data_IF_720719547236
#
_entry.id   IF_720719547236
#
_cell.length_a   1.000
_cell.length_b   1.000
_cell.length_c   1.000
_cell.angle_alpha   90.00
_cell.angle_beta   90.00
_cell.angle_gamma   90.00
#
_symmetry.space_group_name_H-M   'P 1'
#
loop_
_entity.id
_entity.type
_entity.pdbx_description
1 polymer ?
#
# COMPACT_ATOMS: atom_id res chain seq x y z
N UNK A 1 9.15 0.10 -12.54
CA UNK A 1 9.03 1.30 -11.39
C UNK A 1 7.75 1.87 -11.64
N UNK A 2 6.51 1.63 -10.95
CA UNK A 2 5.01 1.91 -10.70
C UNK A 2 5.12 3.28 -9.30
N UNK A 3 4.75 4.22 -10.31
CA UNK A 3 5.15 5.82 -9.53
C UNK A 3 3.80 5.95 -8.43
N UNK A 4 3.83 6.65 -7.45
CA UNK A 4 2.64 7.02 -6.56
C UNK A 4 2.59 8.28 -6.54
N UNK A 5 1.79 9.05 -6.54
CA UNK A 5 1.03 10.33 -6.35
C UNK A 5 1.73 10.75 -4.83
N UNK A 6 1.35 12.33 -4.37
CA UNK A 6 1.54 12.61 -3.29
C UNK A 6 0.31 12.01 -2.49
N UNK A 7 0.83 11.40 -1.13
CA UNK A 7 -0.38 11.30 -0.35
C UNK A 7 -0.95 12.50 0.33
N UNK A 8 -2.02 13.25 -0.22
CA UNK A 8 -2.56 13.72 0.36
C UNK A 8 -3.34 13.40 1.74
N UNK A 9 -2.99 15.01 2.43
CA UNK A 9 -2.92 14.23 4.14
C UNK A 9 -3.95 15.49 4.43
N UNK A 10 -5.13 14.89 4.79
CA UNK A 10 -6.23 16.09 5.79
C UNK A 10 -7.44 15.69 5.01
N UNK A 11 -8.50 15.87 5.54
CA UNK A 11 -10.59 16.24 5.53
C UNK A 11 -10.28 17.73 4.89
N UNK A 12 -9.57 18.19 4.18
CA UNK A 12 -9.77 19.54 3.98
C UNK A 12 -9.56 19.66 2.15
N UNK A 13 -8.92 18.57 2.24
CA UNK A 13 -8.84 18.09 0.51
C UNK A 13 -9.80 17.87 -0.45
N UNK A 14 -10.62 18.46 -1.30
CA UNK A 14 -11.24 17.74 -2.58
C UNK A 14 -10.92 16.46 -3.14
N UNK A 15 -11.84 16.29 -3.47
CA UNK A 15 -11.43 15.29 -4.99
C UNK A 15 -10.81 15.82 -6.40
N UNK A 16 -10.79 16.90 -6.49
CA UNK A 16 -10.52 17.84 -7.60
C UNK A 16 -9.32 17.92 -7.48
N UNK A 17 -8.59 18.29 -6.24
CA UNK A 17 -7.63 18.76 -5.66
C UNK A 17 -6.39 17.12 -6.32
N UNK A 18 -6.94 16.45 -5.70
CA UNK A 18 -6.71 15.10 -6.27
C UNK A 18 -6.02 14.80 -7.48
N UNK A 19 -7.21 14.66 -8.11
CA UNK A 19 -7.19 14.47 -9.46
C UNK A 19 -5.99 15.46 -10.70
N UNK A 20 -6.63 16.63 -9.98
CA UNK A 20 -5.46 18.10 -10.43
C UNK A 20 -3.63 17.52 -10.05
N UNK A 21 -3.65 17.31 -9.26
CA UNK A 21 -2.56 16.53 -9.02
C UNK A 21 -2.01 15.33 -10.06
N UNK A 22 -2.82 14.48 -9.96
CA UNK A 22 -2.73 13.20 -10.79
C UNK A 22 -2.44 13.73 -12.53
N UNK A 23 -3.35 14.86 -12.40
CA UNK A 23 -2.86 15.16 -14.22
C UNK A 23 -1.91 15.81 -14.33
N UNK A 24 -0.98 16.83 -13.36
CA UNK A 24 0.22 17.40 -13.34
C UNK A 24 1.46 16.34 -12.91
N UNK A 25 1.01 15.57 -12.40
CA UNK A 25 2.32 14.15 -12.39
C UNK A 25 2.30 13.75 -14.26
N UNK A 26 1.37 13.20 -14.02
CA UNK A 26 0.85 12.42 -15.97
C UNK A 26 1.88 13.27 -16.91
N UNK A 27 1.05 14.90 -16.97
CA UNK A 27 1.77 15.83 -17.35
C UNK A 27 3.86 15.87 -17.27
N UNK A 28 3.80 15.15 -16.34
CA UNK A 28 5.62 15.19 -15.76
C UNK A 28 5.75 13.72 -16.25
N UNK A 29 5.28 12.85 -16.52
CA UNK A 29 5.66 11.62 -16.25
C UNK A 29 5.76 11.34 -18.08
N UNK A 30 5.43 12.11 -18.68
CA UNK A 30 5.05 12.07 -20.32
C UNK A 30 3.80 10.85 -20.33
N UNK A 31 3.50 11.12 -21.95
CA UNK A 31 2.45 10.11 -22.43
C UNK A 31 2.52 8.71 -22.55
N UNK A 32 3.89 8.40 -22.08
CA UNK A 32 4.42 6.67 -22.10
C UNK A 32 3.63 5.63 -20.67
N UNK A 33 3.13 6.64 -19.59
CA UNK A 33 2.36 6.09 -18.27
C UNK A 33 1.84 6.69 -18.44
N UNK A 34 0.58 5.79 -19.06
CA UNK A 34 -1.11 6.18 -18.25
C UNK A 34 -0.95 5.39 -16.78
N UNK A 35 -2.43 6.01 -15.92
CA UNK A 35 -2.81 5.55 -14.64
C UNK A 35 -3.34 4.30 -15.27
N UNK A 36 -3.54 3.33 -14.61
CA UNK A 36 -3.98 1.99 -14.68
C UNK A 36 -5.22 2.09 -13.84
N UNK A 37 -5.19 2.56 -12.50
CA UNK A 37 -6.76 3.42 -11.48
C UNK A 37 -5.58 4.03 -10.40
N UNK A 38 -6.57 4.36 -9.42
CA UNK A 38 -6.50 5.04 -8.14
C UNK A 38 -7.02 4.23 -6.90
N UNK A 39 -6.05 4.52 -5.91
CA UNK A 39 -6.70 4.07 -4.90
C UNK A 39 -6.99 4.91 -3.86
N UNK A 40 -7.91 4.66 -2.93
CA UNK A 40 -8.52 5.43 -2.06
C UNK A 40 -8.53 4.71 -0.17
N UNK A 41 -7.57 5.10 0.18
CA UNK A 41 -6.92 4.40 1.24
C UNK A 41 -7.51 5.09 2.84
N UNK A 42 -8.39 4.64 3.66
CA UNK A 42 -8.61 5.21 4.74
C UNK A 42 -7.74 5.07 6.14
N UNK A 43 -7.34 6.36 6.67
CA UNK A 43 -6.01 6.09 7.64
C UNK A 43 -6.67 5.83 9.20
N UNK A 44 -7.77 6.20 9.65
CA UNK A 44 -8.34 5.56 10.94
C UNK A 44 -8.47 3.75 11.21
N UNK A 45 -9.15 3.13 10.24
CA UNK A 45 -8.86 2.08 10.44
C UNK A 45 -8.73 1.47 8.94
N UNK A 46 -8.64 0.30 8.80
CA UNK A 46 -8.97 -0.51 7.54
C UNK A 46 -10.44 -0.98 7.58
N UNK A 47 -10.88 -0.70 5.87
CA UNK A 47 -12.31 -1.28 5.78
C UNK A 47 -12.61 -2.37 6.55
N UNK A 48 -13.77 -2.49 6.93
CA UNK A 48 -14.19 -3.93 7.70
C UNK A 48 -14.72 -4.16 6.31
N UNK A 49 -14.80 -5.92 6.26
CA UNK A 49 -15.43 -6.31 4.91
C UNK A 49 -16.90 -6.18 4.52
N UNK A 50 -17.56 -6.05 5.30
CA UNK A 50 -19.12 -4.69 4.69
C UNK A 50 -18.90 -3.43 4.43
N UNK A 51 -17.57 -3.17 4.45
CA UNK A 51 -17.27 -1.72 3.86
C UNK A 51 -16.66 -1.58 2.68
N UNK A 52 -16.39 -2.52 2.68
CA UNK A 52 -15.29 -3.15 1.23
C UNK A 52 -16.25 -3.42 -0.10
N UNK A 53 -17.30 -3.61 0.18
CA UNK A 53 -18.62 -3.80 -1.16
C UNK A 53 -18.82 -2.38 -1.18
N UNK A 54 -19.18 -0.99 -0.52
CA UNK A 54 -19.38 0.23 -0.88
C UNK A 54 -18.04 1.33 -0.70
N UNK A 55 -16.93 0.77 -0.35
CA UNK A 55 -16.00 1.91 -0.66
C UNK A 55 -14.91 2.15 -1.53
N UNK A 56 -15.34 1.24 -2.64
CA UNK A 56 -14.68 1.10 -4.51
C UNK A 56 -13.57 1.70 -3.68
N UNK A 57 -12.21 0.68 -3.15
CA UNK A 57 -11.49 1.27 -2.85
C UNK A 57 -10.10 1.31 -4.13
N UNK A 58 -10.44 0.92 -5.26
CA UNK A 58 -9.93 0.78 -6.52
C UNK A 58 -10.76 1.72 -7.68
N UNK A 59 -10.74 2.94 -8.40
CA UNK A 59 -11.29 2.95 -9.24
C UNK A 59 -10.29 3.04 -10.51
N UNK A 60 -10.96 2.40 -11.93
CA UNK A 60 -9.97 2.34 -13.25
C UNK A 60 -10.38 3.33 -13.63
N UNK A 61 -8.82 3.81 -14.57
CA UNK A 61 -8.79 4.67 -15.39
C UNK A 61 -9.38 4.91 -16.61
N UNK A 62 -10.14 3.94 -16.62
CA UNK A 62 -11.15 3.51 -18.08
C UNK A 62 -11.95 4.70 -18.62
N UNK A 63 -12.14 4.71 -19.37
CA UNK A 63 -13.75 6.13 -19.81
C UNK A 63 -14.83 5.90 -19.88
N UNK A 64 -15.30 6.83 -18.93
CA UNK A 64 -16.76 6.61 -18.73
C UNK A 64 -16.80 6.23 -16.88
N UNK A 65 -15.78 6.15 -16.38
CA UNK A 65 -16.07 5.93 -14.31
C UNK A 65 -15.54 7.25 -14.00
N UNK A 66 -16.45 8.16 -13.81
CA UNK A 66 -16.53 9.27 -12.69
C UNK A 66 -15.08 8.83 -11.21
N UNK A 67 -14.45 9.34 -11.20
CA UNK A 67 -13.75 9.36 -10.00
C UNK A 67 -14.10 10.17 -9.29
N UNK A 68 -14.74 11.63 -9.27
CA UNK A 68 -15.11 12.25 -8.38
C UNK A 68 -16.59 12.07 -7.48
N UNK A 69 -17.32 11.23 -8.66
CA UNK A 69 -18.35 10.57 -7.80
C UNK A 69 -17.92 9.25 -6.78
N UNK A 70 -17.39 8.58 -7.93
CA UNK A 70 -17.13 7.12 -6.85
C UNK A 70 -16.62 7.62 -5.57
N UNK A 71 -15.73 8.77 -5.36
CA UNK A 71 -15.00 9.02 -3.83
C UNK A 71 -15.43 10.18 -3.13
N UNK A 72 -16.46 10.39 -3.52
CA UNK A 72 -17.00 11.83 -2.34
C UNK A 72 -17.35 11.42 -1.20
N UNK A 73 -18.15 9.94 -1.54
CA UNK A 73 -19.14 9.97 0.08
C UNK A 73 -18.01 8.95 0.74
N UNK A 74 -16.67 8.42 0.46
CA UNK A 74 -15.68 7.91 0.65
C UNK A 74 -14.82 8.94 1.71
N UNK A 75 -14.85 10.07 0.88
CA UNK A 75 -13.57 10.95 1.77
C UNK A 75 -14.64 11.91 2.93
N UNK A 76 -15.77 11.71 2.85
CA UNK A 76 -16.68 12.37 4.19
C UNK A 76 -16.34 11.35 5.12
N UNK A 77 -15.71 10.76 5.26
CA UNK A 77 -15.52 9.61 6.64
C UNK A 77 -13.95 9.97 7.28
N UNK A 78 -14.58 10.05 8.77
CA UNK A 78 -13.43 10.38 9.45
C UNK A 78 -12.15 10.24 9.20
N UNK A 79 -11.33 11.05 9.63
CA UNK A 79 -9.90 10.32 10.10
C UNK A 79 -8.91 9.63 9.03
N UNK A 80 -9.50 10.91 7.76
CA UNK A 80 -8.43 10.90 7.10
C UNK A 80 -8.22 9.52 5.93
N UNK A 81 -7.67 9.89 5.22
CA UNK A 81 -7.24 9.22 3.94
C UNK A 81 -5.77 9.26 2.99
N UNK A 82 -5.39 8.22 2.67
CA UNK A 82 -4.62 8.47 1.49
C UNK A 82 -4.80 7.94 -0.07
N UNK A 83 -4.94 9.08 -1.22
CA UNK A 83 -4.86 8.75 -2.38
C UNK A 83 -3.41 8.12 -2.92
N UNK A 84 -3.95 7.00 -3.72
CA UNK A 84 -2.65 6.43 -4.24
C UNK A 84 -3.01 6.51 -5.88
N UNK A 85 -2.50 7.08 -7.18
CA UNK A 85 -2.45 6.69 -8.19
C UNK A 85 -1.57 6.08 -8.62
N UNK A 86 -2.15 4.40 -9.34
CA UNK A 86 -0.75 3.44 -9.89
C UNK A 86 -0.70 3.55 -11.42
N UNK A 87 0.35 4.30 -12.60
CA UNK A 87 0.58 3.91 -13.44
C UNK A 87 1.57 2.96 -14.16
N UNK A 88 0.63 2.69 -14.83
CA UNK A 88 1.08 1.33 -16.16
C UNK A 88 2.16 1.25 -16.54
N UNK A 89 3.13 0.54 -16.14
CA UNK A 89 4.47 0.46 -17.13
C UNK A 89 3.90 -0.22 -18.82
N UNK A 90 4.60 0.77 -19.39
CA UNK A 90 4.72 0.22 -21.15
C UNK A 90 4.84 -1.51 -20.79
N UNK A 91 3.74 -2.18 -21.62
CA UNK A 91 3.66 -3.93 -21.74
C UNK A 91 5.08 -4.72 -21.47
N UNK A 92 5.49 -5.15 -20.27
CA UNK A 92 6.37 -5.79 -19.82
C UNK A 92 6.43 -7.42 -20.16
N UNK A 93 7.26 -8.53 -19.60
CA UNK A 93 6.97 -9.58 -19.99
C UNK A 93 5.98 -10.00 -18.62
N UNK A 94 4.63 -10.50 -18.67
CA UNK A 94 3.63 -10.58 -17.50
C UNK A 94 4.62 -11.95 -16.77
N UNK A 95 4.53 -11.71 -15.43
CA UNK A 95 5.04 -12.47 -14.74
C UNK A 95 3.68 -13.40 -13.71
N UNK A 96 4.16 -14.59 -14.09
CA UNK A 96 2.96 -15.77 -13.33
C UNK A 96 3.25 -15.79 -12.31
N UNK A 97 3.09 -15.13 -10.89
CA UNK A 97 3.79 -15.83 -9.35
C UNK A 97 2.38 -16.41 -8.96
N UNK A 98 2.79 -17.63 -8.85
CA UNK A 98 1.33 -18.07 -7.84
C UNK A 98 2.07 -18.94 -6.54
N UNK A 99 1.94 -18.27 -5.53
CA UNK A 99 2.54 -18.50 -4.43
C UNK A 99 1.55 -18.18 -2.91
N UNK A 100 1.19 -19.25 -2.17
CA UNK A 100 0.53 -18.74 -1.03
C UNK A 100 1.45 -18.95 0.12
N UNK A 101 0.96 -17.86 0.98
CA UNK A 101 1.38 -17.21 2.02
C UNK A 101 0.98 -17.47 3.02
N UNK A 102 1.21 -18.69 3.73
CA UNK A 102 0.95 -18.91 5.23
C UNK A 102 1.48 -18.28 6.63
N UNK A 103 1.01 -17.11 6.79
CA UNK A 103 1.10 -16.17 8.13
C UNK A 103 0.59 -16.18 9.10
N UNK A 104 1.30 -17.33 10.37
CA UNK A 104 0.43 -17.41 11.74
C UNK A 104 -0.46 -16.33 12.60
N UNK A 105 -0.94 -16.82 13.08
CA UNK A 105 -2.72 -16.04 13.28
C UNK A 105 -2.22 -14.84 14.45
N UNK A 106 -1.13 -14.33 15.03
CA UNK A 106 -0.60 -13.07 15.86
C UNK A 106 -0.17 -11.92 14.73
N UNK A 107 0.45 -12.23 13.77
CA UNK A 107 0.56 -11.19 12.62
C UNK A 107 -0.72 -10.72 11.62
N UNK A 108 -1.30 -10.18 11.71
CA UNK A 108 -2.70 -10.05 10.89
C UNK A 108 -1.81 -9.40 9.29
N UNK A 109 -2.79 -10.19 8.44
CA UNK A 109 -2.33 -10.19 6.93
C UNK A 109 -4.14 -10.39 6.28
N UNK A 110 -4.48 -9.07 5.86
CA UNK A 110 -5.58 -9.49 5.26
C UNK A 110 -5.96 -8.68 4.30
N UNK A 111 -5.64 -9.55 2.98
CA UNK A 111 -6.21 -9.20 1.48
C UNK A 111 -7.59 -8.06 1.25
N UNK A 112 -7.46 -7.21 0.94
CA UNK A 112 -8.75 -5.84 1.15
C UNK A 112 -8.91 -5.71 -0.64
N UNK A 113 -8.06 -6.12 -1.72
CA UNK A 113 -8.31 -5.87 -2.88
C UNK A 113 -7.16 -6.75 -3.45
N UNK A 114 -7.91 -7.27 -4.60
CA UNK A 114 -7.00 -8.34 -5.80
C UNK A 114 -7.49 -7.75 -7.01
N UNK A 115 -7.00 -7.22 -8.17
CA UNK A 115 -6.74 -6.90 -9.86
C UNK A 115 -5.43 -7.44 -10.63
N UNK A 116 -5.77 -6.72 -11.41
CA UNK A 116 -4.92 -7.32 -12.48
C UNK A 116 -3.77 -6.43 -12.15
N UNK A 117 -4.04 -5.32 -11.36
CA UNK A 117 -2.86 -4.45 -11.41
C UNK A 117 -1.73 -4.30 -10.20
N UNK A 118 -2.75 -4.61 -9.21
CA UNK A 118 -2.18 -4.76 -7.63
C UNK A 118 -3.07 -5.58 -6.86
N UNK A 119 -2.61 -6.28 -5.54
CA UNK A 119 -2.81 -7.04 -4.56
C UNK A 119 -2.39 -5.76 -3.64
N UNK A 120 -3.75 -5.45 -2.69
CA UNK A 120 -4.01 -4.45 -1.27
C UNK A 120 -3.91 -5.55 -0.44
N UNK A 121 -3.16 -4.97 0.86
CA UNK A 121 -3.09 -5.85 2.36
C UNK A 121 -3.00 -4.74 3.44
N UNK A 122 -4.11 -5.43 3.82
CA UNK A 122 -4.02 -4.69 5.83
C UNK A 122 -3.30 -5.16 6.18
N UNK A 123 -1.88 -4.79 6.78
CA UNK A 123 -0.42 -5.40 7.70
C UNK A 123 -0.59 -5.46 9.21
N UNK A 124 -0.81 -5.77 10.00
CA UNK A 124 -0.78 -5.70 11.55
C UNK A 124 0.29 -6.21 11.96
N UNK A 125 1.15 -6.12 12.64
CA UNK A 125 2.12 -6.08 13.52
C UNK A 125 1.86 -5.59 15.00
N UNK A 126 1.47 -6.59 16.34
CA UNK A 126 1.42 -5.78 17.58
C UNK A 126 2.47 -5.03 17.99
N UNK A 127 2.33 -4.52 19.13
CA UNK A 127 3.37 -4.18 19.88
C UNK A 127 3.77 -5.62 20.33
N UNK A 128 5.53 -4.97 20.46
CA UNK A 128 6.27 -6.26 20.94
C UNK A 128 6.27 -8.01 20.71
N UNK A 129 5.58 -7.54 19.27
CA UNK A 129 5.64 -9.23 18.41
C UNK A 129 6.28 -9.37 17.42
N UNK A 130 6.66 -9.77 17.08
CA UNK A 130 7.50 -10.85 16.06
C UNK A 130 6.56 -10.63 14.39
N UNK A 131 7.14 -10.16 13.61
CA UNK A 131 6.64 -10.59 11.99
C UNK A 131 8.12 -11.68 11.70
N UNK A 132 7.55 -12.83 11.64
CA UNK A 132 8.74 -13.90 11.46
C UNK A 132 8.92 -13.65 9.57
N UNK A 133 9.66 -14.93 9.13
CA UNK A 133 10.78 -14.53 8.07
C UNK A 133 9.66 -14.41 7.07
N UNK A 134 9.16 -14.28 6.04
CA UNK A 134 8.67 -13.69 4.79
C UNK A 134 9.45 -13.55 3.48
N UNK A 135 8.73 -13.94 2.19
CA UNK A 135 9.71 -13.12 1.06
C UNK A 135 8.47 -12.57 0.41
N UNK A 136 9.27 -11.27 -0.01
CA UNK A 136 8.23 -10.40 -0.83
C UNK A 136 8.92 -11.09 -2.35
N UNK A 137 7.45 -11.59 -3.05
CA UNK A 137 7.56 -11.74 -4.31
C UNK A 137 7.13 -10.69 -5.61
N UNK A 138 6.79 -9.68 -5.51
CA UNK A 138 6.31 -8.35 -5.94
C UNK A 138 7.11 -7.19 -5.40
N UNK A 139 7.32 -6.16 -6.21
CA UNK A 139 7.78 -4.78 -5.96
C UNK A 139 6.52 -4.44 -4.84
N UNK A 140 6.74 -3.52 -3.88
CA UNK A 140 5.41 -2.71 -3.69
C UNK A 140 5.81 -1.36 -2.55
N UNK A 141 4.74 -0.96 -2.83
CA UNK A 141 4.57 -0.07 -1.80
C UNK A 141 4.39 -0.15 -0.26
N UNK A 142 4.74 0.16 0.91
CA UNK A 142 3.94 -0.05 1.82
C UNK A 142 3.66 1.75 2.56
N UNK A 143 2.55 1.71 3.15
CA UNK A 143 2.05 3.32 3.90
C UNK A 143 2.04 2.95 5.78
N UNK A 144 2.58 3.73 6.14
CA UNK A 144 2.20 3.65 7.99
C UNK A 144 0.97 3.77 8.02
N UNK A 145 0.08 3.58 8.40
CA UNK A 145 -1.24 4.49 9.08
C UNK A 145 -1.20 5.08 10.18
N UNK A 146 -0.12 4.66 11.07
CA UNK A 146 0.05 5.32 12.42
C UNK A 146 1.40 5.18 12.51
N UNK A 147 2.53 6.30 12.90
CA UNK A 147 3.77 5.98 13.63
C UNK A 147 4.10 4.63 14.20
N UNK A 148 4.95 3.95 13.69
CA UNK A 148 5.78 2.77 14.74
C UNK A 148 7.12 2.85 13.97
N UNK A 149 7.54 1.89 15.26
CA UNK A 149 8.91 1.37 14.57
C UNK A 149 8.92 -0.46 14.60
N UNK A 150 10.17 -0.02 14.21
CA UNK A 150 10.25 -1.59 13.75
C UNK A 150 12.37 -1.81 13.87
N UNK A 151 12.55 -3.25 13.99
CA UNK A 151 13.81 -3.76 13.86
C UNK A 151 14.23 -4.66 13.26
N UNK A 152 14.78 -5.12 12.42
CA UNK A 152 15.42 -6.28 11.46
C UNK A 152 15.38 -7.55 12.27
N UNK A 153 15.34 -8.78 11.71
CA UNK A 153 15.88 -10.04 12.85
C UNK A 153 16.60 -10.69 12.09
N UNK A 154 17.65 -11.37 12.41
CA UNK A 154 18.62 -12.13 11.28
C UNK A 154 17.62 -13.40 11.60
N UNK A 155 18.62 -14.59 10.97
CA UNK A 155 18.06 -15.84 10.72
C UNK A 155 18.12 -16.62 11.52
N UNK A 156 18.31 -16.34 12.60
CA UNK A 156 18.08 -16.77 14.24
C UNK A 156 17.18 -16.22 14.81
N UNK A 157 16.18 -15.31 14.21
CA UNK A 157 15.27 -14.16 14.80
C UNK A 157 15.36 -14.07 15.78
N UNK A 158 17.18 -13.10 16.05
CA UNK A 158 17.12 -12.51 16.66
C UNK A 158 17.27 -10.71 16.69
N UNK A 159 17.43 -9.36 17.13
CA UNK A 159 17.11 -8.41 17.09
C UNK A 159 19.12 -7.72 15.99
N UNK A 160 18.48 -7.51 15.13
CA UNK A 160 19.78 -7.21 14.46
C UNK A 160 19.56 -5.85 14.24
N UNK A 161 21.11 -4.75 13.83
CA UNK A 161 20.71 -3.43 13.20
C UNK A 161 20.05 -2.29 14.82
N UNK A 162 19.90 -0.94 14.23
CA UNK A 162 18.87 -0.19 14.57
C UNK A 162 18.04 -0.27 14.50
N UNK A 163 16.86 0.79 16.02
CA UNK A 163 15.70 0.70 15.81
C UNK A 163 15.11 1.69 14.36
N UNK A 164 14.81 1.28 13.72
CA UNK A 164 13.63 2.12 12.49
C UNK A 164 12.61 3.03 12.86
N UNK A 165 12.31 4.09 13.02
CA UNK A 165 11.16 5.00 13.38
C UNK A 165 10.48 4.93 12.03
N UNK A 166 8.97 4.94 12.28
CA UNK A 166 8.32 5.83 10.93
C UNK A 166 7.49 6.61 11.70
N UNK A 167 7.41 7.35 10.56
CA UNK A 167 5.52 8.68 11.14
C UNK A 167 4.50 8.01 9.99
N UNK A 168 3.60 8.85 10.40
CA UNK A 168 2.17 8.32 10.11
C UNK A 168 2.22 8.53 8.42
N UNK A 169 1.80 7.99 7.46
CA UNK A 169 1.34 8.43 6.41
C UNK A 169 2.92 8.29 5.54
N UNK A 170 3.71 8.03 6.12
CA UNK A 170 5.48 7.76 5.51
C UNK A 170 5.76 6.87 4.52
N UNK A 171 6.03 6.53 3.63
CA UNK A 171 5.73 5.92 2.66
C UNK A 171 7.20 4.86 2.11
N UNK A 172 7.22 3.84 1.68
CA UNK A 172 8.30 3.38 1.06
C UNK A 172 8.67 2.43 -0.02
N UNK A 173 8.96 2.29 -1.13
CA UNK A 173 8.89 1.65 -2.13
C UNK A 173 10.16 0.68 -1.59
N UNK A 174 9.88 -0.48 -2.22
CA UNK A 174 10.45 -2.07 -1.95
C UNK A 174 10.88 -2.23 -3.28
N UNK A 175 11.53 -2.50 -4.11
CA UNK A 175 11.94 -2.91 -5.16
C UNK A 175 12.73 -4.42 -4.97
N UNK A 176 11.91 -5.48 -5.73
CA UNK A 176 12.51 -6.73 -5.59
C UNK A 176 12.83 -7.54 -6.79
N UNK A 177 14.22 -7.65 -7.24
CA UNK A 177 14.73 -8.37 -8.35
C UNK A 177 14.40 -9.84 -8.44
N UNK A 178 14.62 -10.37 -9.28
CA UNK A 178 14.97 -11.39 -9.51
C UNK A 178 16.30 -12.40 -8.95
N UNK A 179 17.55 -11.60 -8.58
CA UNK A 179 19.12 -11.64 -8.61
C UNK A 179 18.53 -12.15 -7.46
N UNK A 180 18.14 -12.03 -6.02
CA UNK A 180 18.12 -11.64 -5.00
C UNK A 180 16.69 -12.09 -4.61
N UNK A 181 17.04 -12.88 -3.25
CA UNK A 181 15.52 -13.50 -2.74
C UNK A 181 15.58 -12.54 -1.56
N UNK A 182 14.36 -11.91 -1.69
CA UNK A 182 13.94 -10.68 -0.73
C UNK A 182 13.17 -10.62 0.64
N UNK A 183 13.81 -12.04 1.14
CA UNK A 183 13.39 -12.71 2.50
C UNK A 183 13.85 -11.33 3.65
N UNK A 184 13.00 -11.55 4.50
CA UNK A 184 13.39 -10.69 6.08
C UNK A 184 12.08 -11.02 7.12
N UNK A 185 12.69 -11.01 8.53
CA UNK A 185 11.74 -11.04 9.70
C UNK A 185 12.16 -9.56 10.12
N UNK A 186 11.43 -9.16 10.80
CA UNK A 186 11.74 -8.00 11.72
C UNK A 186 10.46 -7.70 13.14
N UNK A 187 11.09 -7.62 14.11
CA UNK A 187 10.15 -6.87 15.56
C UNK A 187 9.53 -5.80 15.11
N UNK A 188 8.36 -5.49 16.09
CA UNK A 188 8.43 -4.16 16.39
C UNK A 188 8.27 -4.39 18.06
N UNK A 189 9.63 -3.17 18.17
CA UNK A 189 10.31 -2.77 19.85
C UNK A 189 9.24 -2.04 20.67
N UNK A 190 8.01 -1.31 19.51
CA UNK A 190 7.72 -0.24 20.14
C UNK A 190 6.28 -0.40 20.81
N UNK A 191 5.62 0.82 22.05
CA UNK A 191 4.70 0.42 22.67
C UNK A 191 3.30 0.13 21.47
N UNK A 192 3.71 1.16 20.55
CA UNK A 192 2.16 1.07 19.20
C UNK A 192 2.54 -0.13 18.44
N UNK A 193 0.98 -0.70 17.76
CA UNK A 193 1.16 -1.29 16.69
C UNK A 193 1.43 -0.97 15.36
N UNK A 194 2.36 -1.66 14.63
CA UNK A 194 2.50 -1.38 13.21
C UNK A 194 1.38 -1.73 12.24
N UNK A 195 0.95 -0.90 11.39
CA UNK A 195 -0.42 -1.01 11.00
C UNK A 195 0.12 -0.19 9.43
N UNK A 196 -0.05 -0.96 8.64
CA UNK A 196 0.42 -0.40 7.18
C UNK A 196 -0.89 -1.15 5.93
N UNK A 197 -0.81 0.01 5.07
CA UNK A 197 -1.21 -1.09 3.91
C UNK A 197 0.06 -1.62 2.85
N UNK A 198 -0.25 -2.03 2.18
CA UNK A 198 1.08 -2.70 1.43
C UNK A 198 0.20 -2.86 -0.18
N UNK A 199 0.53 -2.62 -1.06
CA UNK A 199 0.30 -2.07 -2.40
C UNK A 199 1.14 -2.72 -3.30
N UNK A 200 1.31 -4.23 -3.17
CA UNK A 200 1.93 -5.09 -4.13
C UNK A 200 1.38 -4.95 -5.44
N UNK A 201 2.36 -4.82 -6.18
CA UNK A 201 2.18 -4.91 -8.09
C UNK A 201 2.25 -5.94 -8.79
N UNK A 202 1.38 -6.26 -9.69
CA UNK A 202 1.06 -7.71 -9.71
C UNK A 202 1.10 -7.54 -11.57
N UNK A 203 1.33 -6.80 -12.14
CA UNK A 203 1.49 -6.83 -13.30
C UNK A 203 2.71 -6.06 -14.35
#
# INVERSE_FOLDING_TARGET
MWLLGSPSLGGSHKVSDLLLEDEQLSRQLGTALRPAGRLLLPLAAAPSPDQLASLRLWVDSTAGVDVADCWEDALQQPGGFVAVTVFKQPEGPRRTLSSVSNVPGSVGTRLLLSNEHVNLWDFHVPSLVSCELHEHLHPYVFFNRTGCKTRGLNEELQPTGPVTSFFACEFRCVEVNEKEKHVHAFQNPGKADVKQYIIEFVA
#
